data_IF_203121237986
#
_entry.id   IF_203121237986
#
_cell.length_a   1.000
_cell.length_b   1.000
_cell.length_c   1.000
_cell.angle_alpha   90.00
_cell.angle_beta   90.00
_cell.angle_gamma   90.00
#
_symmetry.space_group_name_H-M   'P 1'
#
loop_
_entity.id
_entity.type
_entity.pdbx_description
1 polymer ?
#
# COMPACT_ATOMS: atom_id res chain seq x y z
N UNK A 1 14.98 -7.63 2.18
CA UNK A 1 13.73 -6.72 2.23
C UNK A 1 13.78 -6.04 3.48
N UNK A 2 13.70 -4.93 4.32
CA UNK A 2 13.77 -4.36 5.12
C UNK A 2 12.59 -2.91 5.22
N UNK A 3 11.86 -3.16 6.30
CA UNK A 3 10.58 -3.06 6.43
C UNK A 3 9.27 -2.95 7.68
N UNK A 4 9.48 -1.71 8.65
CA UNK A 4 8.58 -2.11 9.98
C UNK A 4 6.83 -2.46 9.49
N UNK A 5 6.20 -2.52 8.17
CA UNK A 5 5.15 -2.97 7.63
C UNK A 5 5.57 -3.90 6.87
N UNK A 6 5.06 -5.15 7.78
CA UNK A 6 5.06 -6.37 7.10
C UNK A 6 3.89 -6.96 7.64
N UNK A 7 3.49 -8.76 7.01
CA UNK A 7 3.21 -9.63 8.26
C UNK A 7 3.28 -10.00 9.29
N UNK A 8 1.86 -9.69 10.45
CA UNK A 8 0.67 -9.95 10.04
C UNK A 8 -0.51 -8.55 9.97
N UNK A 9 -0.04 -7.59 9.75
CA UNK A 9 -0.34 -6.39 8.99
C UNK A 9 -0.72 -6.38 7.83
N UNK A 10 -1.39 -6.01 7.03
CA UNK A 10 -2.17 -6.14 5.93
C UNK A 10 -2.28 -5.10 5.51
N UNK A 11 -1.62 -4.33 4.54
CA UNK A 11 -1.66 -3.51 3.65
C UNK A 11 -0.98 -3.10 2.28
N UNK A 12 -0.75 -1.97 1.45
CA UNK A 12 -0.58 -2.03 0.39
C UNK A 12 0.96 -2.51 0.19
N UNK A 13 1.98 -1.96 1.10
CA UNK A 13 3.60 -1.77 1.18
C UNK A 13 3.73 -3.07 1.81
N UNK A 14 3.18 -3.72 2.85
CA UNK A 14 3.47 -5.59 3.00
C UNK A 14 3.05 -6.20 1.82
N UNK A 15 1.72 -6.14 1.28
CA UNK A 15 1.61 -7.14 0.05
C UNK A 15 2.47 -6.45 -0.89
N UNK A 16 3.01 -5.50 -1.20
CA UNK A 16 4.04 -5.15 -2.65
C UNK A 16 5.25 -5.87 -1.62
N UNK A 17 6.04 -5.99 -0.51
CA UNK A 17 6.67 -6.75 -0.25
C UNK A 17 6.86 -8.28 -0.70
N UNK A 18 5.95 -9.06 0.36
CA UNK A 18 5.46 -10.10 -0.31
C UNK A 18 5.70 -10.47 -1.36
N UNK A 19 4.83 -10.12 -2.26
CA UNK A 19 4.72 -10.07 -4.03
C UNK A 19 5.87 -10.18 -4.48
N UNK A 20 6.72 -9.32 -4.31
CA UNK A 20 7.86 -9.14 -4.57
C UNK A 20 8.85 -10.01 -4.53
N UNK A 21 8.60 -10.23 -3.11
CA UNK A 21 9.74 -11.32 -2.52
C UNK A 21 9.04 -12.90 -2.98
N UNK A 22 8.25 -13.29 -3.49
CA UNK A 22 7.55 -14.40 -3.85
C UNK A 22 8.14 -14.50 -5.46
N UNK A 23 8.46 -13.36 -6.54
CA UNK A 23 8.75 -13.16 -7.28
C UNK A 23 9.94 -13.59 -7.67
N UNK A 24 10.40 -12.89 -6.77
CA UNK A 24 12.61 -13.13 -6.78
C UNK A 24 12.67 -14.74 -6.41
N UNK A 25 12.10 -15.06 -5.11
CA UNK A 25 11.77 -16.76 -4.98
C UNK A 25 11.81 -17.46 -5.88
N UNK A 26 10.78 -17.47 -6.86
CA UNK A 26 10.38 -18.31 -8.13
C UNK A 26 11.52 -18.33 -9.26
N UNK A 27 12.32 -16.41 -9.18
CA UNK A 27 13.74 -16.16 -10.29
C UNK A 27 14.99 -17.42 -9.79
N UNK A 28 14.55 -17.65 -8.29
CA UNK A 28 15.72 -18.45 -7.67
C UNK A 28 16.48 -18.22 -6.51
N UNK A 29 16.28 -16.36 -6.56
CA UNK A 29 17.01 -15.34 -5.69
C UNK A 29 16.43 -15.95 -4.39
N UNK A 30 17.45 -16.11 -3.43
CA UNK A 30 17.17 -15.61 -1.60
C UNK A 30 16.77 -14.73 -1.61
N UNK A 31 15.86 -14.66 -0.53
CA UNK A 31 15.13 -13.85 -0.09
C UNK A 31 15.14 -13.72 1.27
N UNK A 32 14.87 -12.39 2.49
CA UNK A 32 15.22 -12.60 3.55
C UNK A 32 14.18 -11.35 3.66
N UNK A 33 13.16 -11.19 4.79
CA UNK A 33 12.63 -10.50 5.46
C UNK A 33 13.02 -9.80 6.92
N UNK A 34 13.27 -8.77 7.30
CA UNK A 34 13.64 -8.05 8.34
C UNK A 34 12.53 -7.12 8.77
N UNK A 35 11.54 -7.26 10.06
CA UNK A 35 10.47 -6.44 10.50
C UNK A 35 10.63 -6.68 12.05
N UNK A 36 9.91 -5.80 12.35
CA UNK A 36 9.57 -6.01 14.01
C UNK A 36 8.94 -7.06 14.47
N UNK A 37 8.71 -7.01 15.75
CA UNK A 37 7.86 -8.52 16.39
C UNK A 37 6.82 -7.81 16.67
N UNK A 38 5.73 -8.44 15.97
CA UNK A 38 4.33 -8.63 16.52
C UNK A 38 3.73 -9.41 17.26
N UNK A 39 3.02 -8.79 19.11
CA UNK A 39 2.80 -9.92 19.96
C UNK A 39 3.35 -11.24 19.82
N UNK A 40 2.62 -12.17 18.65
CA UNK A 40 3.44 -13.45 19.14
C UNK A 40 3.90 -14.48 18.46
N UNK A 41 4.24 -13.26 17.21
CA UNK A 41 5.26 -13.27 15.93
C UNK A 41 6.70 -12.56 16.65
N UNK A 42 7.60 -13.51 16.89
CA UNK A 42 8.75 -12.89 17.28
C UNK A 42 9.62 -13.93 16.78
N UNK A 43 11.67 -13.45 16.42
CA UNK A 43 12.37 -14.22 16.14
C UNK A 43 12.31 -14.54 14.62
N UNK A 44 12.81 -16.07 14.38
CA UNK A 44 12.65 -16.41 12.93
C UNK A 44 11.81 -17.28 12.34
N UNK A 45 10.65 -16.42 11.15
CA UNK A 45 9.88 -17.60 10.63
C UNK A 45 9.86 -18.16 9.48
N UNK A 46 9.33 -18.79 8.84
CA UNK A 46 9.20 -19.47 7.37
C UNK A 46 7.80 -19.36 7.09
N UNK A 47 7.65 -18.78 6.15
CA UNK A 47 6.42 -18.26 5.21
C UNK A 47 6.25 -19.79 3.87
N UNK A 48 4.95 -18.85 3.08
CA UNK A 48 4.94 -19.39 1.83
C UNK A 48 6.26 -19.44 1.02
N UNK A 49 6.72 -20.87 0.08
CA UNK A 49 7.95 -20.41 -0.57
C UNK A 49 9.12 -20.79 0.07
N UNK A 50 9.50 -20.76 1.18
CA UNK A 50 10.69 -20.88 2.12
C UNK A 50 11.07 -19.47 2.64
N UNK A 51 9.98 -18.39 2.33
CA UNK A 51 10.35 -16.94 2.83
C UNK A 51 10.93 -16.91 3.92
N UNK A 52 11.87 -16.45 4.57
CA UNK A 52 12.47 -16.34 5.95
C UNK A 52 11.85 -14.81 6.31
N UNK A 53 11.57 -14.62 7.51
CA UNK A 53 11.30 -13.79 7.89
C UNK A 53 12.01 -13.73 9.53
N UNK A 54 12.47 -12.37 9.50
CA UNK A 54 13.14 -12.20 11.23
C UNK A 54 12.20 -11.14 11.53
N UNK A 55 11.60 -11.50 12.68
CA UNK A 55 10.87 -10.68 13.57
C UNK A 55 11.89 -9.92 14.94
N UNK A 56 12.12 -8.90 14.86
CA UNK A 56 13.18 -8.42 15.58
C UNK A 56 12.50 -7.63 16.68
N UNK A 57 12.56 -7.66 18.10
CA UNK A 57 12.06 -6.92 19.13
C UNK A 57 12.51 -5.72 19.56
N UNK A 58 11.87 -4.73 18.64
CA UNK A 58 12.25 -3.34 18.60
C UNK A 58 10.88 -2.86 19.44
N UNK A 59 11.10 -1.73 19.88
CA UNK A 59 10.11 -0.71 20.68
C UNK A 59 9.12 0.14 19.33
N UNK A 60 7.97 -0.07 19.57
CA UNK A 60 6.76 0.78 18.64
C UNK A 60 6.28 1.67 19.13
N UNK A 61 6.53 2.92 18.33
CA UNK A 61 6.01 3.91 19.02
C UNK A 61 5.03 4.15 18.42
N UNK A 62 4.46 4.46 17.12
CA UNK A 62 3.39 5.33 16.95
C UNK A 62 2.87 4.58 14.99
N UNK A 63 1.44 3.74 14.92
CA UNK A 63 1.05 3.44 14.11
C UNK A 63 2.14 2.33 13.33
N UNK A 64 2.84 2.04 14.44
CA UNK A 64 3.31 0.09 13.64
C UNK A 64 5.30 1.21 13.38
N UNK A 65 5.60 2.07 13.48
CA UNK A 65 6.75 2.44 13.02
C UNK A 65 7.23 1.89 14.77
N UNK A 66 8.91 1.45 14.22
CA UNK A 66 9.77 1.25 15.15
C UNK A 66 10.73 2.18 15.87
N UNK A 67 11.27 2.70 17.10
CA UNK A 67 11.59 3.70 17.74
C UNK A 67 13.61 3.01 16.78
N UNK A 68 13.51 4.66 16.56
CA UNK A 68 15.38 4.33 15.95
C UNK A 68 16.12 3.64 17.09
N UNK A 69 17.52 2.67 16.78
CA UNK A 69 18.17 2.40 18.01
C UNK A 69 19.06 2.30 17.40
N UNK A 70 19.99 2.70 17.12
CA UNK A 70 21.11 2.61 16.07
C UNK A 70 22.07 1.85 16.66
N UNK A 71 22.51 2.24 17.70
CA UNK A 71 23.51 0.92 18.63
C UNK A 71 22.80 -0.72 18.53
N UNK A 72 21.51 -0.80 18.99
CA UNK A 72 21.23 -2.17 19.38
C UNK A 72 20.96 -2.58 18.02
N UNK A 73 20.37 -2.37 16.57
CA UNK A 73 19.94 -1.97 15.65
C UNK A 73 20.99 -3.00 14.83
N UNK A 74 22.24 -1.94 14.75
CA UNK A 74 23.67 -2.86 14.16
C UNK A 74 24.51 -3.53 14.19
N UNK A 75 24.36 -4.47 15.27
CA UNK A 75 24.85 -5.78 15.87
C UNK A 75 24.19 -6.99 14.98
N UNK A 76 22.45 -6.84 15.07
CA UNK A 76 21.55 -7.21 14.94
C UNK A 76 21.81 -7.37 13.22
N UNK A 77 21.61 -6.32 12.39
CA UNK A 77 21.67 -6.44 11.05
C UNK A 77 22.69 -6.68 10.66
N UNK A 78 24.08 -6.54 11.31
CA UNK A 78 25.03 -6.97 11.00
C UNK A 78 25.17 -8.72 10.88
N UNK A 79 24.68 -9.20 11.85
CA UNK A 79 24.28 -10.94 12.62
C UNK A 79 23.80 -11.22 10.73
N UNK A 80 22.52 -11.00 10.84
CA UNK A 80 21.42 -11.42 9.87
C UNK A 80 22.59 -11.35 8.77
N UNK A 81 22.90 -10.48 7.89
CA UNK A 81 23.20 -9.81 7.19
C UNK A 81 24.58 -10.67 6.48
N UNK A 82 25.72 -11.64 7.30
CA UNK A 82 26.72 -12.11 7.20
C UNK A 82 26.06 -13.37 6.93
N UNK A 83 24.97 -13.81 8.21
CA UNK A 83 24.78 -14.87 8.21
C UNK A 83 24.03 -15.77 6.92
N UNK A 84 22.82 -14.49 6.03
CA UNK A 84 22.21 -15.51 5.57
C UNK A 84 22.85 -14.82 3.85
N UNK A 85 24.41 -14.41 3.77
CA UNK A 85 25.12 -14.18 3.42
C UNK A 85 24.53 -13.12 1.80
N UNK A 86 23.68 -12.30 2.28
CA UNK A 86 23.10 -10.94 1.70
C UNK A 86 24.21 -9.76 0.54
N UNK A 87 23.73 -9.98 -0.42
CA UNK A 87 24.47 -9.11 -1.40
C UNK A 87 23.63 -7.37 -1.54
N UNK A 88 22.61 -7.91 -1.50
CA UNK A 88 21.69 -6.38 -1.74
C UNK A 88 20.27 -6.32 -0.41
N UNK A 89 20.54 -5.19 0.39
CA UNK A 89 19.58 -4.54 1.25
C UNK A 89 18.44 -3.61 1.04
N UNK A 90 17.49 -3.87 0.58
CA UNK A 90 16.80 -3.33 0.19
C UNK A 90 15.31 -2.38 0.88
N UNK A 91 15.22 -1.80 1.58
CA UNK A 91 14.28 -0.60 2.12
C UNK A 91 13.46 -0.36 1.46
N UNK A 92 12.25 -0.25 2.13
CA UNK A 92 10.75 0.23 1.71
C UNK A 92 9.83 1.20 2.71
N UNK A 93 9.51 2.33 2.47
CA UNK A 93 8.52 2.89 2.28
C UNK A 93 9.48 4.00 3.37
N UNK A 94 9.35 5.45 3.39
CA UNK A 94 9.82 6.58 3.63
C UNK A 94 9.25 6.66 5.16
N UNK A 95 8.36 6.27 6.29
CA UNK A 95 7.66 6.39 6.93
C UNK A 95 8.57 4.91 7.87
N UNK A 96 8.90 4.05 7.53
CA UNK A 96 9.83 2.94 8.20
C UNK A 96 11.09 3.20 8.93
N UNK A 97 10.90 3.81 10.06
CA UNK A 97 12.30 4.66 11.22
C UNK A 97 13.43 3.16 10.64
N UNK A 98 13.03 1.87 10.75
CA UNK A 98 13.84 0.39 10.45
C UNK A 98 14.55 1.03 9.64
N UNK A 99 13.95 1.01 8.28
CA UNK A 99 15.40 1.44 6.61
C UNK A 99 15.92 2.38 6.66
N UNK A 100 15.29 3.27 7.79
CA UNK A 100 16.72 4.90 7.82
C UNK A 100 18.03 3.95 8.46
N UNK A 101 17.49 3.69 9.53
CA UNK A 101 18.85 2.97 10.38
C UNK A 101 19.74 1.63 9.57
N UNK A 102 18.78 1.04 8.79
CA UNK A 102 19.35 -0.30 8.39
C UNK A 102 19.77 -0.40 7.17
N UNK A 103 19.24 1.13 6.37
CA UNK A 103 19.90 1.41 4.82
C UNK A 103 21.90 2.25 5.09
N UNK A 104 21.43 2.76 5.81
CA UNK A 104 22.81 3.76 6.33
C UNK A 104 24.25 2.70 7.13
N UNK A 105 23.88 1.77 7.94
CA UNK A 105 24.28 0.78 8.08
C UNK A 105 24.63 -0.05 7.31
N UNK A 106 24.37 -0.77 6.22
CA UNK A 106 24.31 -1.60 5.34
C UNK A 106 25.21 -0.69 4.15
N UNK A 107 24.84 0.35 3.76
CA UNK A 107 25.94 1.12 2.87
C UNK A 107 27.19 1.20 3.55
N UNK A 108 27.59 1.71 4.87
CA UNK A 108 28.89 1.76 5.48
C UNK A 108 29.74 0.14 5.43
N UNK A 109 28.35 -0.73 5.99
CA UNK A 109 29.21 -1.85 5.79
C UNK A 109 29.70 -2.82 4.15
N UNK A 110 29.16 -1.37 3.49
CA UNK A 110 29.73 -2.25 1.89
C UNK A 110 28.78 -2.53 1.60
N UNK A 111 27.28 -3.09 1.72
CA UNK A 111 26.82 -3.68 1.00
C UNK A 111 26.07 -2.96 -0.08
N UNK A 112 25.23 -3.54 -1.17
CA UNK A 112 24.28 -2.44 -1.71
C UNK A 112 23.01 -2.56 -1.47
N UNK A 113 22.66 -0.91 -1.69
CA UNK A 113 21.37 -0.48 -0.93
C UNK A 113 20.46 -0.16 -1.89
N UNK A 114 19.17 -0.63 -1.79
CA UNK A 114 18.06 -0.04 -2.37
C UNK A 114 16.92 0.36 -1.50
N UNK A 115 16.40 1.79 -2.13
CA UNK A 115 15.18 1.72 -1.56
C UNK A 115 13.76 2.36 -2.34
N UNK A 116 12.85 1.66 -2.22
CA UNK A 116 11.44 2.02 -2.56
C UNK A 116 10.62 2.58 -2.01
N UNK A 117 10.55 3.94 -2.23
CA UNK A 117 9.02 4.90 -2.28
C UNK A 117 7.79 4.40 -2.06
N UNK A 118 6.78 4.47 -1.26
CA UNK A 118 5.65 3.87 -1.33
C UNK A 118 3.80 4.92 -1.34
N UNK A 119 5.15 6.15 -0.75
CA UNK A 119 3.97 7.28 -0.16
C UNK A 119 4.36 8.60 -0.86
N UNK A 120 3.66 9.57 -1.00
CA UNK A 120 3.90 10.84 -0.79
C UNK A 120 3.37 11.71 0.16
N UNK A 121 4.78 12.37 0.51
CA UNK A 121 4.57 13.55 1.61
C UNK A 121 4.55 14.58 1.56
N UNK A 122 3.88 15.80 2.33
CA UNK A 122 3.65 17.46 2.15
C UNK A 122 5.26 18.21 2.42
N UNK A 123 5.34 18.98 1.50
CA UNK A 123 6.50 19.89 1.66
C UNK A 123 5.99 20.53 3.28
N UNK A 124 4.61 20.87 3.36
CA UNK A 124 4.38 21.73 4.42
C UNK A 124 3.89 21.70 5.63
N UNK A 125 3.92 20.38 6.20
CA UNK A 125 3.47 19.59 7.29
C UNK A 125 4.88 19.82 8.42
N UNK A 126 4.98 19.79 9.78
CA UNK A 126 6.35 19.29 10.68
C UNK A 126 6.82 18.08 10.00
N UNK A 127 5.61 17.17 10.26
CA UNK A 127 6.46 15.93 10.00
C UNK A 127 6.77 15.61 8.57
N UNK A 128 5.99 16.22 7.57
CA UNK A 128 7.16 16.02 6.00
C UNK A 128 8.15 16.72 6.09
N UNK A 129 8.53 17.96 6.69
CA UNK A 129 9.63 18.79 6.83
C UNK A 129 10.58 17.87 7.72
N UNK A 130 10.30 17.58 8.77
CA UNK A 130 11.14 16.30 10.02
C UNK A 130 11.51 15.02 8.80
N UNK A 131 10.75 14.12 8.07
CA UNK A 131 11.17 13.43 7.46
C UNK A 131 11.76 13.40 6.35
N UNK A 132 11.89 14.76 5.06
CA UNK A 132 12.58 15.22 3.88
C UNK A 132 14.27 15.17 4.84
N UNK A 133 14.45 15.61 5.49
CA UNK A 133 15.79 15.63 6.09
C UNK A 133 16.40 14.39 6.85
N UNK A 134 15.26 13.37 7.78
CA UNK A 134 15.72 12.19 7.15
C UNK A 134 16.41 11.61 6.22
N UNK A 135 15.20 11.88 5.16
CA UNK A 135 15.30 10.93 3.71
C UNK A 135 16.90 11.83 3.15
N UNK A 136 17.32 12.75 3.06
CA UNK A 136 18.18 12.89 2.55
C UNK A 136 19.67 12.95 3.55
N UNK A 137 19.35 12.65 4.54
CA UNK A 137 20.78 11.95 5.55
C UNK A 137 20.87 10.61 5.07
N UNK A 138 19.45 9.50 4.94
CA UNK A 138 19.96 8.79 5.00
C UNK A 138 19.98 7.81 3.88
N UNK A 139 19.80 8.20 2.74
CA UNK A 139 19.43 8.00 1.67
C UNK A 139 21.16 8.52 0.65
N UNK A 140 21.45 9.37 1.06
CA UNK A 140 22.86 9.84 0.52
C UNK A 140 23.37 8.91 -0.14
N UNK A 141 23.94 7.69 0.70
CA UNK A 141 25.06 6.66 -0.24
C UNK A 141 23.77 5.68 -0.55
N UNK A 142 22.53 5.77 -0.77
CA UNK A 142 21.76 4.83 -1.75
C UNK A 142 22.05 4.30 -2.78
N UNK A 143 22.47 3.36 -3.74
CA UNK A 143 22.97 2.78 -5.12
C UNK A 143 22.06 2.88 -6.12
N UNK A 144 20.80 2.63 -5.71
CA UNK A 144 19.43 2.95 -6.43
C UNK A 144 18.23 3.12 -5.54
N UNK A 145 17.31 4.00 -6.29
CA UNK A 145 16.19 3.93 -5.57
C UNK A 145 15.27 4.18 -6.82
N UNK A 146 13.99 3.66 -6.03
CA UNK A 146 12.42 3.50 -7.16
C UNK A 146 11.33 4.23 -6.61
N UNK A 147 10.79 5.16 -7.30
CA UNK A 147 9.12 5.92 -7.00
C UNK A 147 8.69 4.60 -7.77
N UNK A 148 7.27 4.20 -7.28
CA UNK A 148 6.30 3.84 -7.84
C UNK A 148 5.42 3.94 -8.96
N UNK A 149 5.92 5.89 -9.09
CA UNK A 149 5.02 6.57 -10.33
C UNK A 149 6.11 7.05 -10.27
N UNK A 150 5.97 8.51 -11.92
CA UNK A 150 6.66 9.13 -11.38
C UNK A 150 6.30 10.59 -11.06
N UNK A 151 5.16 10.33 -10.69
CA UNK A 151 5.08 11.72 -9.38
C UNK A 151 5.72 11.27 -7.93
N UNK A 152 6.17 9.98 -7.62
CA UNK A 152 6.99 9.53 -6.73
C UNK A 152 7.78 9.69 -6.76
N UNK A 153 8.56 9.33 -7.83
CA UNK A 153 10.09 9.43 -8.16
C UNK A 153 10.24 11.07 -8.15
N UNK A 154 9.84 12.04 -8.32
CA UNK A 154 9.94 12.98 -9.14
C UNK A 154 9.59 13.81 -7.12
N UNK A 155 9.18 13.38 -6.22
CA UNK A 155 8.74 13.55 -4.97
C UNK A 155 9.56 13.07 -4.21
N UNK A 156 10.43 11.99 -4.57
CA UNK A 156 11.88 11.50 -3.95
C UNK A 156 12.54 12.38 -4.14
N UNK A 157 13.36 12.53 -5.69
CA UNK A 157 14.19 13.14 -5.85
C UNK A 157 14.30 14.79 -5.22
N UNK A 158 13.36 15.26 -5.09
CA UNK A 158 13.03 16.79 -4.38
C UNK A 158 13.02 16.61 -3.23
N UNK A 159 13.00 15.66 -2.07
CA UNK A 159 12.34 15.37 -0.68
C UNK A 159 14.01 14.87 -0.14
N UNK A 160 14.52 13.74 -1.01
CA UNK A 160 15.51 13.19 -0.68
C UNK A 160 17.32 14.09 -1.44
N UNK A 161 17.32 14.77 -2.00
CA UNK A 161 18.33 15.58 -2.97
C UNK A 161 18.92 14.26 -3.78
N UNK A 162 18.30 13.11 -4.28
CA UNK A 162 18.79 11.89 -4.98
C UNK A 162 19.27 12.65 -6.30
N UNK A 163 20.25 12.33 -7.41
CA UNK A 163 20.12 12.22 -8.84
C UNK A 163 19.67 11.83 -9.62
N UNK A 164 18.53 12.27 -10.05
CA UNK A 164 17.44 11.76 -11.07
C UNK A 164 17.92 10.47 -11.59
N UNK A 165 19.17 10.28 -12.20
CA UNK A 165 19.69 8.94 -12.49
C UNK A 165 19.72 8.05 -11.81
N UNK A 166 19.70 8.36 -10.49
CA UNK A 166 19.36 7.09 -9.47
C UNK A 166 18.10 6.17 -9.23
N UNK A 167 17.13 7.25 -9.60
CA UNK A 167 15.82 6.85 -9.25
C UNK A 167 15.31 6.33 -10.19
N UNK A 168 14.69 5.09 -10.54
CA UNK A 168 13.90 4.44 -11.42
C UNK A 168 12.49 4.82 -11.25
N UNK A 169 11.67 4.57 -12.43
CA UNK A 169 10.22 4.26 -11.85
C UNK A 169 10.21 3.26 -12.33
N UNK A 170 9.18 2.03 -11.35
CA UNK A 170 8.97 0.82 -11.04
C UNK A 170 7.81 0.79 -10.58
N UNK A 171 6.61 0.83 -11.21
CA UNK A 171 4.96 0.54 -10.81
C UNK A 171 4.49 -0.51 -9.69
N UNK A 172 3.75 -0.27 -9.18
CA UNK A 172 3.34 -1.68 -8.14
C UNK A 172 2.54 -2.72 -9.57
N UNK A 173 2.64 -3.71 -9.26
CA UNK A 173 1.73 -4.94 -9.93
C UNK A 173 1.04 -5.38 -9.48
N UNK A 174 -0.12 -6.27 -9.86
CA UNK A 174 -1.30 -7.24 -9.09
C UNK A 174 -0.79 -8.38 -9.88
N UNK A 175 -1.53 -9.67 -9.14
CA UNK A 175 -1.43 -11.04 -9.48
C UNK A 175 -2.61 -11.33 -10.26
N UNK A 176 -2.94 -11.42 -11.50
CA UNK A 176 -3.88 -11.37 -12.29
C UNK A 176 -4.34 -12.85 -12.22
N UNK A 177 -3.48 -14.06 -11.92
CA UNK A 177 -4.27 -15.19 -11.28
C UNK A 177 -5.46 -15.17 -10.56
N UNK A 178 -5.18 -14.43 -9.65
CA UNK A 178 -5.92 -13.82 -8.20
C UNK A 178 -7.41 -13.12 -8.76
N UNK A 179 -6.36 -11.81 -9.37
CA UNK A 179 -7.46 -10.46 -9.72
C UNK A 179 -7.75 -10.88 -11.21
N UNK A 180 -8.73 -11.34 -11.32
CA UNK A 180 -9.65 -11.42 -13.12
C UNK A 180 -11.33 -11.35 -12.84
N UNK A 181 -11.49 -11.20 -13.56
CA UNK A 181 -13.48 -11.50 -14.34
C UNK A 181 -13.43 -12.62 -13.71
N UNK A 182 -14.38 -12.71 -13.04
CA UNK A 182 -15.79 -13.94 -12.76
C UNK A 182 -16.51 -13.77 -13.48
N UNK A 183 -17.02 -14.40 -14.28
CA UNK A 183 -18.10 -14.57 -15.59
C UNK A 183 -19.33 -15.01 -14.81
N UNK A 184 -19.11 -15.88 -14.11
CA UNK A 184 -20.32 -16.42 -14.07
C UNK A 184 -21.43 -15.62 -12.38
N UNK A 185 -20.44 -15.03 -11.54
CA UNK A 185 -20.94 -14.33 -10.68
C UNK A 185 -21.44 -12.51 -11.27
N UNK A 186 -20.27 -12.08 -12.49
CA UNK A 186 -20.49 -10.62 -12.80
C UNK A 186 -21.57 -11.06 -13.60
N UNK A 187 -22.43 -12.24 -14.57
CA UNK A 187 -23.64 -12.34 -15.20
C UNK A 187 -24.64 -12.03 -14.09
N UNK A 188 -24.54 -12.83 -13.10
CA UNK A 188 -25.53 -12.86 -12.14
C UNK A 188 -25.99 -11.60 -11.19
N UNK A 189 -24.95 -10.44 -11.14
CA UNK A 189 -25.30 -9.29 -10.57
C UNK A 189 -25.61 -8.64 -12.17
N UNK A 190 -25.56 -8.76 -13.12
CA UNK A 190 -26.03 -8.44 -14.08
C UNK A 190 -27.18 -8.47 -14.53
N UNK A 191 -27.94 -9.56 -14.31
CA UNK A 191 -29.22 -10.00 -14.26
C UNK A 191 -30.31 -8.86 -13.16
N UNK A 192 -29.89 -8.34 -12.02
CA UNK A 192 -30.29 -8.00 -11.19
C UNK A 192 -30.93 -6.82 -11.62
N UNK A 193 -30.59 -5.75 -12.70
CA UNK A 193 -30.99 -4.83 -13.46
C UNK A 193 -30.06 -3.23 -12.57
N UNK A 194 -29.28 -3.67 -11.12
CA UNK A 194 -28.67 -2.61 -10.54
C UNK A 194 -26.92 -2.94 -10.67
N UNK A 195 -27.01 -1.38 -10.64
CA UNK A 195 -25.46 -1.36 -11.00
C UNK A 195 -24.55 -1.24 -9.30
N UNK A 196 -24.07 -1.73 -8.82
CA UNK A 196 -22.91 -1.69 -7.94
C UNK A 196 -21.76 -1.24 -8.25
N UNK A 197 -21.38 -0.04 -7.32
CA UNK A 197 -20.12 0.97 -6.64
C UNK A 197 -19.59 0.30 -6.16
N UNK A 198 -18.23 0.75 -5.98
CA UNK A 198 -17.39 -0.91 -4.96
C UNK A 198 -16.31 0.42 -4.65
N UNK A 199 -16.16 0.17 -2.97
CA UNK A 199 -15.27 1.13 -2.43
C UNK A 199 -14.82 0.09 -0.91
N UNK A 200 -13.59 0.51 -1.83
CA UNK A 200 -12.31 -0.62 -0.97
C UNK A 200 -11.20 0.17 -0.40
N UNK A 201 -11.40 1.08 0.94
CA UNK A 201 -9.84 1.47 1.18
C UNK A 201 -10.26 1.70 2.84
N UNK A 202 -9.23 1.96 3.91
CA UNK A 202 -8.91 1.87 4.38
C UNK A 202 -9.99 3.21 5.08
N UNK A 203 -10.70 3.19 5.99
CA UNK A 203 -11.40 4.46 6.16
C UNK A 203 -11.23 5.59 7.26
N UNK A 204 -10.63 6.15 6.21
CA UNK A 204 -9.65 7.61 7.15
C UNK A 204 -9.81 8.99 6.28
N UNK A 205 -9.54 9.69 6.30
CA UNK A 205 -9.64 10.78 6.05
C UNK A 205 -8.65 11.52 4.31
N UNK A 206 -7.60 10.97 4.58
CA UNK A 206 -6.77 10.71 3.17
C UNK A 206 -7.27 9.70 1.88
N UNK A 207 -8.07 8.74 2.45
CA UNK A 207 -9.12 8.33 1.72
C UNK A 207 -10.21 8.71 0.91
N UNK A 208 -10.66 9.81 1.80
CA UNK A 208 -11.68 10.83 1.16
C UNK A 208 -13.13 10.68 1.22
N UNK A 209 -13.21 9.83 2.32
CA UNK A 209 -14.18 9.42 3.50
C UNK A 209 -15.33 10.49 3.43
N UNK A 210 -15.35 11.65 3.43
CA UNK A 210 -16.06 12.63 3.62
C UNK A 210 -16.66 12.97 2.16
N UNK A 211 -15.91 12.91 1.15
CA UNK A 211 -16.51 12.42 0.15
C UNK A 211 -17.14 12.12 -0.08
N UNK A 212 -17.02 10.93 0.19
CA UNK A 212 -17.95 9.19 -0.13
C UNK A 212 -19.00 9.40 0.18
N UNK A 213 -19.28 9.83 1.88
CA UNK A 213 -20.11 9.86 2.58
C UNK A 213 -21.55 11.67 1.91
N UNK A 214 -20.40 12.51 1.08
CA UNK A 214 -21.33 13.54 0.76
C UNK A 214 -22.26 12.97 -0.73
N UNK A 215 -20.90 11.99 -1.42
CA UNK A 215 -22.07 11.45 -3.22
C UNK A 215 -22.66 9.99 -3.42
N UNK A 216 -22.52 9.26 -2.11
CA UNK A 216 -23.63 8.51 -1.66
C UNK A 216 -24.83 8.93 -2.13
N UNK A 217 -25.60 9.81 -1.10
CA UNK A 217 -26.81 10.14 -0.68
C UNK A 217 -27.58 10.72 -2.64
N UNK A 218 -26.39 11.50 -3.12
CA UNK A 218 -26.65 12.55 -3.86
C UNK A 218 -26.78 11.44 -5.14
N UNK A 219 -26.07 10.32 -5.21
CA UNK A 219 -25.68 9.07 -6.18
C UNK A 219 -27.32 8.29 -6.11
N UNK A 220 -27.75 7.52 -4.93
CA UNK A 220 -29.01 7.13 -4.70
C UNK A 220 -30.31 7.90 -4.57
N UNK A 221 -30.26 9.23 -4.86
CA UNK A 221 -31.47 9.60 -5.19
C UNK A 221 -31.42 10.10 -6.40
N UNK A 222 -30.92 9.88 -7.28
CA UNK A 222 -30.50 10.52 -8.83
C UNK A 222 -31.06 9.35 -9.36
N UNK A 223 -30.20 7.76 -8.76
CA UNK A 223 -30.22 6.93 -9.36
C UNK A 223 -30.67 5.55 -8.73
N UNK A 224 -32.38 5.18 -9.09
CA UNK A 224 -32.64 4.32 -8.10
C UNK A 224 -32.07 2.79 -8.30
N UNK A 225 -31.36 2.40 -9.32
CA UNK A 225 -30.72 1.11 -9.65
C UNK A 225 -29.29 1.12 -9.14
N UNK A 226 -28.64 2.19 -8.40
CA UNK A 226 -27.07 1.92 -7.89
C UNK A 226 -27.08 1.73 -6.40
N UNK A 227 -25.99 1.02 -6.34
CA UNK A 227 -25.81 0.69 -4.92
C UNK A 227 -24.66 0.51 -4.64
N UNK A 228 -24.21 0.70 -3.30
CA UNK A 228 -22.90 0.68 -2.87
C UNK A 228 -22.25 -0.36 -2.11
N UNK A 229 -20.84 -0.89 -2.32
CA UNK A 229 -20.26 -2.01 -1.64
C UNK A 229 -19.55 -1.24 -0.83
N UNK A 230 -19.32 -1.19 0.28
CA UNK A 230 -17.96 -0.35 0.75
C UNK A 230 -17.41 -1.49 1.87
N UNK A 231 -16.13 -1.74 1.65
CA UNK A 231 -15.32 -2.56 2.37
C UNK A 231 -14.17 -1.79 2.85
N UNK A 232 -13.84 -2.07 4.16
CA UNK A 232 -12.81 -1.12 4.74
C UNK A 232 -13.07 -0.72 6.43
N UNK A 233 -12.08 -0.44 6.71
CA UNK A 233 -12.58 -0.31 8.52
C UNK A 233 -11.65 0.86 8.67
N UNK A 234 -11.70 1.75 10.19
CA UNK A 234 -11.04 3.19 10.40
C UNK A 234 -12.02 4.31 10.98
N UNK A 235 -11.00 4.90 11.51
CA UNK A 235 -11.77 6.19 12.28
C UNK A 235 -13.45 7.06 11.75
N UNK A 236 -13.52 6.75 10.11
CA UNK A 236 -14.19 7.28 9.63
C UNK A 236 -15.95 6.64 9.21
N UNK A 237 -15.72 5.21 9.75
CA UNK A 237 -16.60 4.18 9.94
C UNK A 237 -17.88 4.91 10.26
N UNK A 238 -18.18 5.44 11.22
CA UNK A 238 -19.06 5.92 11.89
C UNK A 238 -19.77 7.32 11.40
N UNK A 239 -18.88 7.61 10.63
CA UNK A 239 -20.04 9.03 9.29
C UNK A 239 -20.34 8.23 8.47
N UNK A 240 -19.92 7.10 7.53
CA UNK A 240 -20.90 6.56 6.60
C UNK A 240 -21.96 5.46 7.41
N UNK A 241 -21.53 5.27 8.46
CA UNK A 241 -23.10 4.71 9.33
C UNK A 241 -23.79 5.78 9.98
N UNK A 242 -23.76 6.90 9.80
CA UNK A 242 -24.66 8.43 10.18
C UNK A 242 -25.36 8.58 8.89
N UNK A 243 -24.40 8.31 7.99
CA UNK A 243 -24.68 8.97 6.45
C UNK A 243 -25.88 8.15 5.88
N UNK A 244 -25.77 6.66 6.23
CA UNK A 244 -26.99 5.66 5.80
C UNK A 244 -28.02 5.97 6.58
N UNK A 245 -27.90 5.90 7.91
CA UNK A 245 -29.38 6.13 8.99
C UNK A 245 -30.00 7.42 8.52
N UNK A 246 -28.83 8.80 8.60
CA UNK A 246 -29.72 10.02 7.87
C UNK A 246 -30.68 10.11 6.77
N UNK A 247 -29.76 9.14 5.53
CA UNK A 247 -30.53 9.02 4.28
C UNK A 247 -31.39 7.77 4.00
N UNK A 248 -31.39 6.86 4.95
CA UNK A 248 -32.55 5.67 5.31
C UNK A 248 -31.77 4.90 3.51
N UNK A 249 -30.38 4.93 3.55
CA UNK A 249 -29.98 4.02 2.83
C UNK A 249 -29.26 2.77 3.25
N UNK A 250 -30.04 1.65 4.07
CA UNK A 250 -30.05 0.56 4.37
C UNK A 250 -29.86 -0.44 3.33
N UNK A 251 -30.69 -0.56 2.52
CA UNK A 251 -31.06 -0.87 1.45
C UNK A 251 -30.12 -0.42 -0.36
N UNK A 252 -29.74 0.02 -0.20
CA UNK A 252 -28.51 0.37 -1.15
C UNK A 252 -27.20 0.71 -0.80
N UNK A 253 -26.74 0.27 0.34
CA UNK A 253 -25.24 0.36 0.83
C UNK A 253 -25.11 -0.35 1.87
N UNK A 254 -24.47 -1.11 1.56
CA UNK A 254 -23.89 -2.39 2.10
C UNK A 254 -21.96 -2.17 3.10
N UNK A 255 -22.18 -2.06 3.85
CA UNK A 255 -20.75 -1.91 4.87
C UNK A 255 -20.28 -3.28 4.82
N UNK A 256 -19.11 -3.52 4.85
CA UNK A 256 -18.63 -5.06 4.87
C UNK A 256 -17.59 -5.24 6.06
N UNK A 257 -17.14 -4.00 6.65
CA UNK A 257 -15.87 -3.92 7.53
C UNK A 257 -14.74 -4.54 6.71
N UNK A 258 -14.09 -4.68 7.73
CA UNK A 258 -13.05 -5.10 6.91
C UNK A 258 -12.46 -6.35 6.10
N UNK A 259 -12.25 -5.93 5.42
CA UNK A 259 -11.96 -7.05 3.57
C UNK A 259 -10.62 -7.89 4.36
N UNK A 260 -10.78 -9.40 4.34
CA UNK A 260 -9.56 -9.74 4.38
C UNK A 260 -8.97 -10.04 2.72
N UNK A 261 -7.77 -9.97 2.42
CA UNK A 261 -6.67 -9.79 1.02
C UNK A 261 -7.67 -11.08 0.43
N UNK A 262 -7.68 -12.10 0.89
CA UNK A 262 -7.83 -13.03 -0.14
C UNK A 262 -9.31 -13.17 -0.68
N UNK A 263 -10.15 -12.35 0.26
CA UNK A 263 -11.30 -12.17 -0.30
C UNK A 263 -12.16 -10.97 -1.18
N UNK A 264 -11.05 -10.17 -1.18
CA UNK A 264 -10.79 -8.99 -2.18
C UNK A 264 -11.42 -8.98 -3.43
N UNK A 265 -10.81 -10.17 -4.23
CA UNK A 265 -11.38 -10.09 -5.67
C UNK A 265 -12.63 -10.43 -5.73
N UNK A 266 -13.29 -11.63 -5.15
CA UNK A 266 -14.63 -11.84 -4.23
C UNK A 266 -15.54 -11.10 -4.34
N UNK A 267 -15.12 -9.33 -3.66
CA UNK A 267 -16.34 -8.34 -3.62
C UNK A 267 -15.35 -7.24 -4.42
N UNK A 268 -14.83 -7.54 -5.21
CA UNK A 268 -14.50 -6.75 -6.63
C UNK A 268 -15.31 -7.56 -7.69
N UNK A 269 -15.88 -8.22 -7.90
CA UNK A 269 -16.73 -9.08 -8.86
C UNK A 269 -18.09 -9.32 -8.49
N UNK A 270 -18.33 -8.45 -7.39
CA UNK A 270 -19.52 -7.75 -7.30
C UNK A 270 -20.29 -6.64 -7.66
N UNK A 271 -18.93 -5.76 -8.36
CA UNK A 271 -19.24 -4.70 -8.39
C UNK A 271 -19.06 -4.01 -10.61
N UNK A 272 -19.46 -3.38 -10.71
CA UNK A 272 -19.35 -2.36 -12.02
C UNK A 272 -18.29 -1.72 -12.19
N UNK A 273 -18.82 -0.80 -10.90
CA UNK A 273 -17.53 0.42 -11.49
C UNK A 273 -16.90 0.45 -9.55
N UNK A 274 -15.11 1.00 -9.39
CA UNK A 274 -15.06 0.96 -7.98
C UNK A 274 -14.59 2.92 -8.41
N UNK A 275 -15.48 3.18 -7.18
CA UNK A 275 -14.88 4.56 -6.74
C UNK A 275 -14.06 4.59 -5.65
N UNK A 276 -13.00 5.11 -6.00
CA UNK A 276 -11.65 6.06 -5.12
C UNK A 276 -11.76 7.84 -5.03
N UNK A 277 -12.25 7.88 -3.94
CA UNK A 277 -11.75 9.61 -3.73
C UNK A 277 -11.22 9.91 -3.08
N UNK A 278 -9.51 9.21 -2.96
CA UNK A 278 -8.36 9.51 -2.51
C UNK A 278 -7.99 10.98 -2.31
N UNK A 279 -7.34 11.81 -1.67
CA UNK A 279 -6.85 13.35 -1.47
C UNK A 279 -5.47 13.04 -1.80
N UNK A 280 -4.68 12.07 -1.66
CA UNK A 280 -2.96 11.78 -2.09
C UNK A 280 -2.81 10.47 -2.32
N UNK A 281 -2.23 9.85 -2.93
CA UNK A 281 -1.95 8.44 -3.53
C UNK A 281 -0.68 8.61 -4.40
N UNK A 282 -0.08 8.03 -4.03
CA UNK A 282 1.67 7.88 -5.45
C UNK A 282 1.33 6.86 -5.86
N UNK A 283 0.42 5.70 -5.76
CA UNK A 283 0.49 4.79 -6.55
C UNK A 283 -1.50 3.85 -6.95
N UNK A 284 -1.83 3.83 -5.50
CA UNK A 284 -3.23 2.85 -5.59
C UNK A 284 -2.96 1.88 -6.24
N UNK A 285 -3.05 0.70 -5.46
CA UNK A 285 -2.92 -0.80 -5.82
C UNK A 285 -4.43 -1.32 -6.17
N UNK A 286 -5.27 -1.02 -5.05
CA UNK A 286 -6.79 -0.89 -5.44
C UNK A 286 -7.30 -0.65 -6.81
N UNK A 287 -6.95 0.36 -7.27
CA UNK A 287 -7.47 0.54 -8.55
C UNK A 287 -7.21 -0.39 -9.73
N UNK A 288 -5.52 -0.66 -9.34
CA UNK A 288 -5.02 -1.67 -10.42
C UNK A 288 -6.30 -2.86 -10.17
N UNK A 289 -6.49 -3.48 -9.02
CA UNK A 289 -6.80 -4.94 -8.70
C UNK A 289 -8.64 -4.74 -9.17
N UNK A 290 -8.97 -3.74 -9.27
CA UNK A 290 -10.10 -3.58 -9.57
C UNK A 290 -10.78 -3.74 -11.25
N UNK A 291 -9.42 -2.77 -11.99
CA UNK A 291 -9.08 -3.01 -13.28
C UNK A 291 -9.18 -4.01 -13.67
N UNK A 292 -8.07 -4.91 -12.60
CA UNK A 292 -7.96 -6.62 -13.19
C UNK A 292 -8.85 -7.41 -12.83
N UNK A 293 -9.84 -7.00 -12.44
CA UNK A 293 -11.45 -7.74 -12.13
C UNK A 293 -12.36 -7.22 -13.07
N UNK A 294 -12.27 -6.38 -13.83
CA UNK A 294 -13.01 -5.77 -15.38
C UNK A 294 -13.77 -4.82 -14.44
N UNK A 295 -13.41 -4.00 -13.40
CA UNK A 295 -14.40 -2.97 -12.90
C UNK A 295 -14.15 -1.85 -13.49
N UNK A 296 -14.87 -0.36 -14.16
CA UNK A 296 -14.73 0.43 -14.25
C UNK A 296 -14.40 1.38 -13.34
N UNK A 297 -12.97 1.83 -13.40
CA UNK A 297 -12.84 2.70 -12.11
C UNK A 297 -13.18 4.59 -12.81
N UNK A 298 -13.58 4.82 -11.78
CA UNK A 298 -13.77 6.60 -11.29
C UNK A 298 -12.73 7.00 -9.92
N UNK A 299 -12.24 7.95 -10.33
CA UNK A 299 -10.80 8.12 -8.92
C UNK A 299 -10.68 9.55 -9.38
N UNK A 300 -10.26 10.49 -8.14
CA UNK A 300 -9.93 11.64 -8.11
C UNK A 300 -8.44 11.66 -8.73
N UNK A 301 -8.34 12.42 -9.79
CA UNK A 301 -6.63 13.27 -10.20
C UNK A 301 -5.65 13.38 -9.39
N UNK A 302 -5.32 12.59 -8.30
CA UNK A 302 -4.12 13.36 -7.13
C UNK A 302 -3.18 12.37 -7.20
N UNK A 303 -2.08 13.06 -7.15
CA UNK A 303 -0.91 12.35 -7.29
C UNK A 303 -0.38 11.47 -8.61
N UNK A 304 -0.24 10.19 -7.83
CA UNK A 304 0.61 9.20 -9.23
C UNK A 304 -0.67 8.24 -9.58
N UNK A 305 -2.30 8.74 -9.25
CA UNK A 305 -3.58 7.89 -9.31
C UNK A 305 -3.41 8.30 -11.45
N UNK A 306 -3.05 9.98 -11.84
CA UNK A 306 -2.86 9.45 -13.21
C UNK A 306 -2.50 8.45 -14.43
N UNK A 307 -1.09 7.96 -13.85
CA UNK A 307 -0.67 7.16 -13.93
C UNK A 307 -0.56 5.51 -13.94
N UNK A 308 -1.63 5.13 -13.22
CA UNK A 308 -1.91 3.46 -13.03
C UNK A 308 -2.73 3.04 -13.91
N UNK A 309 -3.52 3.56 -14.62
CA UNK A 309 -4.26 3.24 -15.92
C UNK A 309 -4.43 3.90 -16.82
N UNK A 310 -4.90 3.52 -18.27
CA UNK A 310 -5.15 4.20 -19.59
C UNK A 310 -6.48 4.50 -19.05
N UNK A 311 -6.45 6.13 -20.17
CA UNK A 311 -7.26 6.70 -19.93
C UNK A 311 -9.17 5.83 -20.15
N UNK A 312 -8.82 5.40 -21.09
CA UNK A 312 -10.30 4.28 -21.82
C UNK A 312 -10.64 3.30 -20.76
N UNK A 313 -9.68 3.34 -19.36
CA UNK A 313 -10.33 2.67 -18.42
C UNK A 313 -10.66 3.25 -16.73
N UNK A 314 -10.26 4.12 -17.08
CA UNK A 314 -10.70 5.48 -15.55
C UNK A 314 -10.82 6.61 -16.22
N UNK A 315 -12.11 7.49 -15.51
CA UNK A 315 -11.93 8.48 -15.41
C UNK A 315 -11.94 9.28 -14.43
N UNK A 316 -10.97 10.67 -14.74
CA UNK A 316 -10.50 11.27 -13.36
C UNK A 316 -11.23 12.81 -12.76
#
# INVERSE_FOLDING_TARGET
MICDFFYPKLGGVEMHIWSLSQSLLQLGHKVVVITHAYKDRTGVRYMTNGLKVYYLPMWIMHDGCSMPSFYTMLPLLRQILVREKVDIVHGHQASSAMIHQCLMHANIMGYRTVYTDHSLFSFNDLAGIHLNKVLKMTLTGVDAAIGVSHTCRENLVLRASLEPELVSVIPNAVDCTKFRPDMPRRNAVAKTGKTNVVVLCRLNYRKGIDIIAEVIPIICQRHKDVNFIVGGDGPKKLLLEEMIERHDLHDRVELLGSVPHRNVPSVLNRGHVFLNCSLTESFCIAILEAAACGLYVVSTAVGGLPEVLPDKMITL
#
